data_IF_404940011364
#
_entry.id   IF_404940011364
#
_cell.length_a   1.000
_cell.length_b   1.000
_cell.length_c   1.000
_cell.angle_alpha   90.00
_cell.angle_beta   90.00
_cell.angle_gamma   90.00
#
_symmetry.space_group_name_H-M   'P 1'
#
loop_
_entity.id
_entity.type
_entity.pdbx_description
1 polymer ?
#
# COMPACT_ATOMS: atom_id res chain seq x y z
N UNK A 1 1.78 10.18 7.86
CA UNK A 1 1.92 11.54 8.21
C UNK A 1 3.91 11.17 7.77
N UNK A 2 4.91 10.56 8.02
CA UNK A 2 6.15 9.89 7.59
C UNK A 2 6.55 10.32 6.13
N UNK A 3 5.38 9.25 5.34
CA UNK A 3 5.73 9.24 4.17
C UNK A 3 5.63 10.46 3.18
N UNK A 4 4.32 11.26 3.07
CA UNK A 4 3.95 12.19 2.93
C UNK A 4 5.19 13.76 3.31
N UNK A 5 5.88 13.34 4.10
CA UNK A 5 7.02 14.51 4.27
C UNK A 5 8.15 13.83 3.60
N UNK A 6 8.82 12.93 3.52
CA UNK A 6 10.07 12.43 2.62
C UNK A 6 9.50 12.68 1.82
N UNK A 7 8.49 12.08 0.47
CA UNK A 7 8.54 12.74 -0.57
C UNK A 7 8.55 14.09 -1.08
N UNK A 8 7.62 15.20 0.08
CA UNK A 8 7.93 16.64 -0.41
C UNK A 8 9.07 17.28 -0.08
N UNK A 9 10.39 16.63 0.98
CA UNK A 9 11.68 16.57 0.99
C UNK A 9 12.14 16.38 -0.69
N UNK A 10 11.92 15.15 -0.62
CA UNK A 10 12.63 14.68 -2.40
C UNK A 10 12.06 15.83 -3.52
N UNK A 11 10.68 16.05 -3.29
CA UNK A 11 10.59 16.70 -4.75
C UNK A 11 11.34 18.34 -4.22
N UNK A 12 10.96 18.73 -3.30
CA UNK A 12 12.01 19.99 -2.72
C UNK A 12 13.65 19.92 -2.98
N UNK A 13 14.23 18.74 -2.93
CA UNK A 13 15.59 18.65 -3.64
C UNK A 13 15.60 19.07 -4.73
N UNK A 14 14.71 17.96 -5.68
CA UNK A 14 14.96 17.76 -7.12
C UNK A 14 14.61 18.92 -7.35
N UNK A 15 13.75 19.91 -6.98
CA UNK A 15 13.33 21.23 -7.71
C UNK A 15 14.96 22.38 -7.26
N UNK A 16 14.80 22.37 -6.24
CA UNK A 16 16.11 22.89 -5.65
C UNK A 16 17.79 22.83 -6.64
N UNK A 17 18.00 21.65 -6.78
CA UNK A 17 19.11 21.19 -7.46
C UNK A 17 18.78 21.29 -9.41
N UNK A 18 17.62 21.30 -9.70
CA UNK A 18 17.28 21.77 -11.04
C UNK A 18 17.65 23.58 -11.27
N UNK A 19 17.01 23.71 -10.34
CA UNK A 19 17.29 25.53 -10.30
C UNK A 19 18.65 26.03 -10.24
N UNK A 20 19.84 24.86 -9.49
CA UNK A 20 20.62 25.12 -8.85
C UNK A 20 21.94 25.07 -10.35
N UNK A 21 21.36 24.52 -11.27
CA UNK A 21 22.11 23.76 -11.85
C UNK A 21 22.39 24.90 -13.61
N UNK A 22 21.83 26.11 -13.16
CA UNK A 22 22.56 27.43 -13.92
C UNK A 22 21.71 27.43 -15.31
N UNK A 23 21.58 28.55 -15.68
CA UNK A 23 20.66 28.29 -17.12
C UNK A 23 21.12 27.62 -18.33
N UNK A 24 22.96 27.14 -18.77
CA UNK A 24 23.24 27.03 -19.60
C UNK A 24 23.22 25.19 -19.55
N UNK A 25 23.25 24.94 -18.35
CA UNK A 25 23.02 23.54 -18.48
C UNK A 25 21.40 23.33 -18.43
N UNK A 26 20.95 24.05 -18.23
CA UNK A 26 19.09 23.87 -18.13
C UNK A 26 18.67 23.63 -19.98
N UNK A 27 19.10 25.02 -20.71
CA UNK A 27 19.18 25.21 -22.15
C UNK A 27 19.76 23.68 -23.07
N UNK A 28 20.33 23.01 -22.37
CA UNK A 28 20.95 21.68 -23.31
C UNK A 28 19.60 20.81 -23.09
N UNK A 29 18.28 20.71 -22.21
CA UNK A 29 17.30 20.02 -22.46
C UNK A 29 16.64 20.84 -23.17
N UNK A 30 15.93 19.98 -24.15
CA UNK A 30 14.41 20.08 -24.92
C UNK A 30 13.17 20.15 -24.19
N UNK A 31 12.13 21.29 -24.57
CA UNK A 31 11.10 21.37 -23.66
C UNK A 31 10.24 19.89 -23.75
N UNK A 32 11.03 18.74 -24.49
CA UNK A 32 10.03 17.52 -24.53
C UNK A 32 10.66 16.39 -23.47
N UNK A 33 12.35 16.71 -23.57
CA UNK A 33 12.97 16.12 -22.32
C UNK A 33 12.52 16.72 -20.78
N UNK A 34 12.24 17.76 -20.74
CA UNK A 34 11.29 18.42 -19.42
C UNK A 34 10.31 17.66 -19.13
N UNK A 35 9.47 18.26 -20.27
CA UNK A 35 8.03 17.31 -20.18
C UNK A 35 7.73 15.77 -19.69
N UNK A 36 9.01 14.85 -20.09
CA UNK A 36 8.86 14.01 -19.81
C UNK A 36 9.72 13.33 -18.67
N UNK A 37 10.39 14.32 -18.52
CA UNK A 37 10.94 13.93 -16.86
C UNK A 37 9.74 14.26 -15.95
N UNK A 38 8.73 15.29 -16.15
CA UNK A 38 8.03 15.79 -15.02
C UNK A 38 6.94 15.25 -15.03
N UNK A 39 6.31 14.44 -16.54
CA UNK A 39 5.38 13.23 -16.43
C UNK A 39 5.61 12.36 -15.76
N UNK A 40 7.24 11.78 -15.73
CA UNK A 40 7.54 10.33 -15.21
C UNK A 40 8.17 10.70 -13.47
N UNK A 41 7.74 11.91 -13.50
CA UNK A 41 7.74 12.39 -12.10
C UNK A 41 6.22 12.26 -11.47
N UNK A 42 5.19 12.33 -12.23
CA UNK A 42 3.99 12.40 -11.46
C UNK A 42 3.53 11.11 -11.47
N UNK A 43 4.04 10.15 -12.46
CA UNK A 43 3.79 8.87 -12.34
C UNK A 43 4.10 8.38 -11.14
N UNK A 44 5.42 8.44 -10.63
CA UNK A 44 6.17 8.21 -9.73
C UNK A 44 5.45 8.56 -8.27
N UNK A 45 5.14 10.21 -8.46
CA UNK A 45 4.19 10.84 -7.21
C UNK A 45 2.93 9.79 -7.37
N UNK A 46 2.17 9.39 -7.83
CA UNK A 46 0.68 8.80 -8.06
C UNK A 46 0.99 7.43 -7.42
N UNK A 47 2.45 6.79 -7.97
CA UNK A 47 2.39 5.44 -7.36
C UNK A 47 2.80 5.61 -6.01
N UNK A 48 3.39 6.24 -5.56
CA UNK A 48 4.06 6.44 -4.26
C UNK A 48 2.87 6.67 -3.25
N UNK A 49 1.93 8.04 -3.68
CA UNK A 49 1.18 8.14 -3.06
C UNK A 49 -0.24 7.28 -2.83
N UNK A 50 -0.20 6.52 -3.92
CA UNK A 50 -1.11 5.14 -3.89
C UNK A 50 -0.39 4.34 -2.57
N UNK A 51 0.90 4.11 -2.57
CA UNK A 51 1.76 3.14 -1.58
C UNK A 51 0.99 3.54 0.08
N UNK A 52 1.40 4.87 0.10
CA UNK A 52 1.38 5.69 1.10
C UNK A 52 -0.66 5.45 2.00
N UNK A 53 -1.43 5.57 0.99
CA UNK A 53 -3.23 4.97 0.97
C UNK A 53 -3.17 3.63 1.45
N UNK A 54 -2.07 2.71 1.29
CA UNK A 54 -2.49 1.47 1.11
C UNK A 54 -2.88 1.15 3.14
N UNK A 55 -3.84 0.69 3.29
CA UNK A 55 -4.03 0.45 4.53
C UNK A 55 -5.07 -1.01 5.30
N UNK A 56 -5.00 -1.51 6.15
CA UNK A 56 -5.85 -2.55 6.50
C UNK A 56 -6.10 -2.18 7.96
N UNK A 57 -7.82 -1.97 7.92
CA UNK A 57 -8.08 -1.47 9.57
C UNK A 57 -9.31 -2.72 9.65
N UNK A 58 -9.53 -3.18 10.91
CA UNK A 58 -10.04 -4.33 11.50
C UNK A 58 -11.00 -3.34 12.03
N UNK A 59 -12.73 -3.61 12.05
CA UNK A 59 -13.80 -2.94 13.13
C UNK A 59 -14.70 -4.35 12.92
N UNK A 60 -15.53 -3.93 14.22
CA UNK A 60 -16.57 -4.82 14.29
C UNK A 60 -17.52 -5.70 13.72
N UNK A 61 -17.60 -4.80 12.35
CA UNK A 61 -18.57 -5.74 11.20
C UNK A 61 -17.33 -5.95 10.22
N UNK A 62 -15.83 -6.32 10.17
CA UNK A 62 -15.23 -6.77 9.73
C UNK A 62 -14.10 -6.25 9.14
N UNK A 63 -13.41 -5.97 8.00
CA UNK A 63 -12.07 -5.37 7.70
C UNK A 63 -12.69 -4.07 6.34
N UNK A 64 -12.06 -3.55 6.30
CA UNK A 64 -11.67 -2.60 5.34
C UNK A 64 -10.18 -2.51 4.51
N UNK A 65 -9.98 -3.15 3.55
CA UNK A 65 -8.83 -3.36 2.97
C UNK A 65 -8.64 -1.74 1.60
N UNK A 66 -7.53 -1.09 2.03
CA UNK A 66 -7.21 0.13 0.90
C UNK A 66 -5.69 -0.86 0.20
N UNK A 67 -6.00 -0.52 -0.92
CA UNK A 67 -4.97 -1.19 -1.38
C UNK A 67 -4.65 0.00 -3.28
N UNK A 68 -3.69 0.74 -2.49
CA UNK A 68 -3.15 1.96 -3.32
C UNK A 68 -4.88 2.70 -3.63
N UNK A 69 -5.21 2.81 -4.60
CA UNK A 69 -6.64 3.73 -5.24
C UNK A 69 -7.90 2.54 -5.24
N UNK A 70 -7.71 1.73 -4.98
CA UNK A 70 -8.49 0.52 -4.36
C UNK A 70 -9.24 0.53 -3.19
N UNK A 71 -10.44 0.77 -2.48
CA UNK A 71 -11.02 0.72 -1.16
C UNK A 71 -12.50 -0.57 -0.87
N UNK A 72 -12.18 -1.30 -0.22
CA UNK A 72 -13.47 -2.59 -0.23
C UNK A 72 -13.29 -3.00 1.09
N UNK A 73 -14.59 -3.51 1.88
CA UNK A 73 -14.94 -3.75 2.49
C UNK A 73 -15.08 -5.35 2.88
N UNK A 74 -15.07 -6.10 3.66
CA UNK A 74 -15.49 -7.47 3.54
C UNK A 74 -15.63 -7.67 5.05
N UNK A 75 -16.71 -8.37 5.54
CA UNK A 75 -17.33 -8.67 6.93
C UNK A 75 -16.61 -10.09 7.09
N UNK A 76 -16.83 -10.06 8.54
CA UNK A 76 -15.90 -11.21 9.07
C UNK A 76 -16.56 -12.58 8.54
N UNK A 77 -17.76 -13.05 8.10
CA UNK A 77 -18.13 -13.86 7.58
C UNK A 77 -17.21 -14.11 5.86
N UNK A 78 -17.13 -13.17 5.33
CA UNK A 78 -16.60 -13.53 4.39
C UNK A 78 -15.10 -14.21 4.36
N UNK A 79 -14.22 -13.42 5.46
CA UNK A 79 -12.67 -13.86 5.70
C UNK A 79 -12.63 -15.20 6.21
N UNK A 80 -11.71 -16.34 5.44
CA UNK A 80 -11.59 -17.66 5.73
C UNK A 80 -10.15 -18.00 6.05
N UNK A 81 -9.07 -16.78 5.81
CA UNK A 81 -7.79 -17.00 6.00
C UNK A 81 -7.02 -15.78 5.99
N UNK A 82 -6.20 -15.83 6.85
CA UNK A 82 -4.87 -14.79 6.40
C UNK A 82 -3.39 -15.55 6.50
N UNK A 83 -2.35 -15.13 5.08
CA UNK A 83 -1.15 -15.77 5.18
C UNK A 83 -0.46 -14.88 4.51
N UNK A 84 0.79 -14.96 5.04
CA UNK A 84 2.21 -14.18 4.74
C UNK A 84 2.85 -15.69 4.15
N UNK A 85 2.95 -16.03 2.99
CA UNK A 85 4.07 -17.00 2.60
C UNK A 85 5.37 -16.69 2.30
N UNK A 86 6.50 -17.30 3.25
CA UNK A 86 7.43 -17.12 2.80
C UNK A 86 8.25 -16.39 1.45
N UNK A 87 9.09 -15.13 1.27
CA UNK A 87 9.00 -14.51 0.03
C UNK A 87 7.85 -13.98 -1.07
N UNK A 88 6.33 -13.78 -0.16
CA UNK A 88 5.32 -13.47 -0.55
C UNK A 88 5.93 -11.54 -0.33
N UNK A 89 5.88 -11.18 -1.55
CA UNK A 89 5.51 -9.73 -1.25
C UNK A 89 4.62 -8.84 -0.55
N UNK A 90 3.70 -9.21 -0.20
CA UNK A 90 2.51 -9.34 0.86
C UNK A 90 1.61 -9.45 0.89
N UNK A 91 1.01 -9.69 2.30
CA UNK A 91 -0.04 -11.04 2.86
C UNK A 91 -1.48 -10.95 1.90
N UNK A 92 -1.80 -12.09 1.65
CA UNK A 92 -3.14 -12.89 1.04
C UNK A 92 -4.11 -13.01 1.99
N UNK A 93 -5.63 -12.79 1.77
CA UNK A 93 -6.40 -13.06 2.78
C UNK A 93 -7.33 -14.06 1.66
N UNK A 94 -7.65 -15.21 2.30
CA UNK A 94 -8.97 -15.85 1.36
C UNK A 94 -10.11 -15.73 1.50
N UNK A 95 -10.70 -15.65 0.66
CA UNK A 95 -12.13 -15.30 1.06
C UNK A 95 -13.09 -16.43 0.94
N UNK A 96 -14.58 -16.69 1.21
CA UNK A 96 -15.55 -17.80 1.19
C UNK A 96 -15.73 -17.82 0.08
N UNK A 97 -15.94 -17.12 -1.21
CA UNK A 97 -16.57 -17.48 -2.49
C UNK A 97 -15.42 -17.80 -3.28
N UNK A 98 -14.36 -18.72 -2.54
CA UNK A 98 -13.25 -19.62 -3.08
C UNK A 98 -11.66 -18.88 -3.08
N UNK A 99 -12.29 -17.01 -3.54
CA UNK A 99 -11.21 -16.37 -4.33
C UNK A 99 -10.02 -15.46 -2.79
N UNK A 100 -8.84 -15.03 -3.67
CA UNK A 100 -8.19 -14.60 -2.88
C UNK A 100 -7.90 -13.10 -2.69
N UNK A 101 -7.86 -11.93 -2.05
CA UNK A 101 -7.54 -10.80 -2.09
C UNK A 101 -5.58 -10.33 -1.61
N UNK A 102 -5.67 -9.59 -1.89
CA UNK A 102 -3.66 -9.16 -1.75
C UNK A 102 -4.22 -8.17 -0.53
N UNK A 103 -3.57 -8.21 0.45
CA UNK A 103 -3.55 -6.82 1.34
C UNK A 103 -2.29 -5.81 1.19
N UNK A 104 -1.77 -5.18 0.58
CA UNK A 104 -0.55 -4.54 0.21
C UNK A 104 0.12 -3.53 1.76
N UNK A 105 -0.79 -3.74 2.64
CA UNK A 105 -0.46 -2.56 3.74
C UNK A 105 0.34 -3.54 4.69
N UNK A 106 0.37 -4.91 4.67
CA UNK A 106 0.86 -6.28 5.73
C UNK A 106 2.19 -7.04 3.99
N UNK A 107 3.51 -5.94 3.92
CA UNK A 107 4.41 -6.25 3.25
C UNK A 107 5.38 -7.25 3.58
N UNK A 108 5.86 -8.20 2.78
CA UNK A 108 6.81 -9.30 3.72
C UNK A 108 8.47 -8.44 4.39
N UNK A 109 8.16 -7.50 3.35
CA UNK A 109 9.75 -6.77 3.66
C UNK A 109 9.71 -5.95 5.13
N UNK A 110 8.96 -5.37 5.64
CA UNK A 110 8.26 -5.22 7.00
C UNK A 110 8.94 -6.21 8.02
N UNK A 111 9.00 -8.11 7.80
CA UNK A 111 9.56 -8.50 8.73
C UNK A 111 8.84 -9.05 10.23
N UNK A 112 8.90 -8.94 11.02
CA UNK A 112 8.67 -9.05 12.12
C UNK A 112 7.25 -8.41 12.16
N UNK A 113 7.32 -6.98 12.27
CA UNK A 113 5.75 -6.07 12.61
C UNK A 113 4.88 -6.72 11.21
N UNK A 114 4.90 -7.50 9.83
CA UNK A 114 4.61 -7.82 8.99
C UNK A 114 3.88 -9.15 9.39
N UNK A 115 4.80 -9.86 9.97
CA UNK A 115 4.19 -11.52 10.96
C UNK A 115 3.31 -11.30 11.99
N UNK A 116 3.14 -10.18 12.65
CA UNK A 116 2.70 -9.64 14.35
C UNK A 116 1.00 -8.89 13.46
N UNK A 117 1.42 -8.36 12.24
CA UNK A 117 -0.30 -7.72 11.45
C UNK A 117 -0.98 -9.44 11.23
N UNK A 118 -0.27 -10.00 10.87
CA UNK A 118 -0.96 -11.55 10.35
C UNK A 118 -1.25 -12.35 11.33
N UNK A 119 -0.52 -12.34 12.27
CA UNK A 119 -1.01 -13.30 13.63
C UNK A 119 -2.33 -12.28 14.53
N UNK A 120 -2.56 -11.11 14.22
CA UNK A 120 -3.28 -10.19 15.31
C UNK A 120 -4.46 -10.58 13.83
N UNK A 121 -4.62 -9.95 12.68
CA UNK A 121 -5.71 -10.46 11.76
C UNK A 121 -6.10 -11.93 11.87
N UNK A 122 -4.99 -12.90 12.09
CA UNK A 122 -5.76 -14.21 12.12
C UNK A 122 -6.25 -14.48 13.55
N UNK A 123 -6.31 -13.55 14.19
CA UNK A 123 -6.76 -13.46 15.76
C UNK A 123 -8.32 -13.33 15.34
N UNK A 124 -8.22 -12.03 14.67
CA UNK A 124 -10.07 -11.51 14.86
C UNK A 124 -10.80 -11.71 14.02
N UNK A 125 -10.40 -12.44 13.05
CA UNK A 125 -11.20 -13.70 11.90
C UNK A 125 -11.58 -14.89 12.70
N UNK A 126 -10.38 -14.71 13.75
CA UNK A 126 -10.92 -16.67 14.44
C UNK A 126 -12.36 -16.46 15.71
N UNK A 127 -12.14 -15.07 16.04
CA UNK A 127 -13.13 -14.71 17.60
C UNK A 127 -14.09 -14.76 16.42
N UNK A 128 -14.46 -13.61 15.57
CA UNK A 128 -15.63 -13.30 14.61
C UNK A 128 -15.97 -14.11 13.70
N UNK A 129 -15.43 -15.27 12.86
CA UNK A 129 -15.79 -16.26 12.54
C UNK A 129 -16.57 -17.45 12.71
N UNK A 130 -16.34 -17.64 14.26
CA UNK A 130 -16.95 -18.68 14.75
C UNK A 130 -18.89 -18.36 15.50
N UNK A 131 -19.55 -17.85 15.34
CA UNK A 131 -21.11 -17.52 15.46
C UNK A 131 -21.68 -18.10 14.01
N UNK A 132 -21.75 -19.57 14.02
CA UNK A 132 -22.42 -20.44 13.40
C UNK A 132 -21.78 -21.88 13.44
N UNK A 133 -21.73 -22.70 14.73
CA UNK A 133 -21.57 -23.88 14.70
C UNK A 133 -23.60 -24.31 14.97
N UNK A 134 -24.41 -24.81 14.40
CA UNK A 134 -25.16 -25.24 14.34
C UNK A 134 -25.41 -26.54 15.20
N UNK A 135 -26.37 -27.05 15.90
CA UNK A 135 -26.22 -27.97 16.90
C UNK A 135 -27.14 -29.30 15.75
#
# INVERSE_FOLDING_TARGET
>A
MMGGVLGAMLLAMVTTVWFALGAEIRGKFTVFQEGTLVFLGLIALGVWFALMRCRVSADEHGIVVVNGYRRREYAWSQLVAVNLRRGAPWAGIDLSDGTSISALAIQGSDGDRAKQAVVNLRRLIAENTKIERPE
#
